data_IF_254753375235
#
_entry.id   IF_254753375235
#
_cell.length_a   1.000
_cell.length_b   1.000
_cell.length_c   1.000
_cell.angle_alpha   90.00
_cell.angle_beta   90.00
_cell.angle_gamma   90.00
#
_symmetry.space_group_name_H-M   'P 1'
#
loop_
_entity.id
_entity.type
_entity.pdbx_description
1 polymer ?
#
# COMPACT_ATOMS: atom_id res chain seq x y z
N UNK A 1 -24.88 -25.31 -30.79
CA UNK A 1 -26.38 -25.53 -31.06
C UNK A 1 -26.21 -25.04 -29.33
N UNK A 2 -26.56 -23.11 -28.90
CA UNK A 2 -26.33 -23.06 -27.88
C UNK A 2 -28.12 -22.55 -27.40
N UNK A 3 -28.99 -22.86 -26.35
CA UNK A 3 -29.75 -22.69 -26.47
C UNK A 3 -29.90 -21.26 -26.01
N UNK A 4 -31.46 -20.27 -26.82
CA UNK A 4 -31.77 -19.21 -26.95
C UNK A 4 -32.02 -18.42 -25.94
N UNK A 5 -31.72 -17.14 -25.67
CA UNK A 5 -32.53 -16.38 -24.22
C UNK A 5 -33.74 -15.75 -24.29
N UNK A 6 -34.49 -16.03 -23.35
CA UNK A 6 -35.58 -15.55 -23.01
C UNK A 6 -35.40 -14.31 -22.84
N UNK A 7 -36.85 -13.29 -23.26
CA UNK A 7 -36.44 -12.08 -22.66
C UNK A 7 -37.43 -12.01 -21.43
N UNK A 8 -36.71 -11.41 -20.05
CA UNK A 8 -37.17 -10.94 -19.26
C UNK A 8 -38.14 -9.79 -19.07
N UNK A 9 -39.05 -10.01 -18.99
CA UNK A 9 -40.43 -8.52 -19.05
C UNK A 9 -39.33 -7.78 -17.46
N UNK A 10 -39.38 -6.47 -17.89
CA UNK A 10 -38.97 -5.96 -16.66
C UNK A 10 -40.03 -4.86 -15.82
N UNK A 11 -40.52 -5.69 -14.90
CA UNK A 11 -41.59 -4.31 -14.29
C UNK A 11 -41.21 -3.83 -13.56
N UNK A 12 -41.67 -2.19 -14.15
CA UNK A 12 -41.73 -1.04 -13.03
C UNK A 12 -41.59 -1.07 -11.44
N UNK A 13 -40.48 -0.80 -10.96
CA UNK A 13 -40.17 -0.89 -9.60
C UNK A 13 -41.79 -0.10 -8.39
N UNK A 14 -42.62 -1.27 -8.10
CA UNK A 14 -43.88 -0.37 -6.94
C UNK A 14 -43.17 -0.04 -6.30
N UNK A 15 -43.62 1.80 -6.46
CA UNK A 15 -43.57 2.50 -5.52
C UNK A 15 -44.35 3.00 -4.14
N UNK A 16 -44.73 1.50 -3.31
CA UNK A 16 -45.37 1.61 -2.32
C UNK A 16 -44.37 1.36 -1.29
N UNK A 17 -42.76 1.02 -1.22
CA UNK A 17 -41.75 0.99 -0.47
C UNK A 17 -41.21 2.05 0.06
N UNK A 18 -42.03 3.36 0.07
CA UNK A 18 -41.70 4.62 1.12
C UNK A 18 -42.28 4.31 2.97
N UNK A 19 -41.56 3.40 3.45
CA UNK A 19 -41.35 3.53 4.60
C UNK A 19 -40.10 2.24 5.47
N UNK A 20 -38.74 2.76 5.03
CA UNK A 20 -37.81 1.71 5.76
C UNK A 20 -37.06 2.88 6.40
N UNK A 21 -37.52 3.06 7.95
CA UNK A 21 -37.00 3.68 8.94
C UNK A 21 -35.44 3.54 8.55
N UNK A 22 -34.74 5.08 9.08
CA UNK A 22 -32.73 5.05 8.81
C UNK A 22 -33.01 3.77 10.11
N UNK A 23 -32.33 2.66 9.53
CA UNK A 23 -31.20 1.56 9.85
C UNK A 23 -30.11 2.58 9.23
N UNK A 24 -29.26 2.96 10.60
CA UNK A 24 -28.15 2.92 10.11
C UNK A 24 -27.17 1.87 9.32
N UNK A 25 -26.94 1.74 8.34
CA UNK A 25 -26.40 1.25 7.58
C UNK A 25 -24.56 0.53 8.32
N UNK A 26 -24.76 -0.71 8.59
CA UNK A 26 -23.64 -1.04 9.29
C UNK A 26 -22.42 -1.21 8.68
N UNK A 27 -21.30 -1.00 9.36
CA UNK A 27 -19.73 -0.81 8.16
C UNK A 27 -19.85 -2.80 7.80
N UNK A 28 -18.52 -2.63 7.09
CA UNK A 28 -18.56 -4.10 6.72
C UNK A 28 -18.11 -4.77 7.54
N UNK A 29 -17.38 -4.28 8.60
CA UNK A 29 -16.42 -5.05 9.55
C UNK A 29 -17.52 -5.11 10.94
N UNK A 30 -18.66 -4.45 10.94
CA UNK A 30 -19.29 -4.68 12.06
C UNK A 30 -20.24 -5.51 11.73
N UNK A 31 -20.66 -5.88 9.95
CA UNK A 31 -21.66 -7.14 9.51
C UNK A 31 -20.59 -8.07 9.65
N UNK A 32 -19.75 -7.82 9.30
CA UNK A 32 -18.82 -9.25 9.53
C UNK A 32 -18.28 -10.07 11.06
N UNK A 33 -18.27 -9.21 12.14
CA UNK A 33 -18.17 -9.06 13.36
C UNK A 33 -18.96 -9.95 14.65
N UNK A 34 -18.87 -10.76 15.32
CA UNK A 34 -19.60 -11.49 15.98
C UNK A 34 -19.02 -11.91 17.20
N UNK A 35 -19.42 -11.21 18.20
CA UNK A 35 -18.41 -11.19 19.81
C UNK A 35 -19.67 -11.54 20.78
N UNK A 36 -19.72 -11.38 22.21
CA UNK A 36 -20.67 -11.74 23.04
C UNK A 36 -21.41 -10.38 23.14
N UNK A 37 -23.11 -10.91 23.24
CA UNK A 37 -23.36 -10.08 23.15
C UNK A 37 -23.64 -8.74 22.15
N UNK A 38 -23.47 -8.94 20.99
CA UNK A 38 -23.33 -7.97 19.34
C UNK A 38 -21.84 -7.55 19.21
N UNK A 39 -20.97 -7.53 20.49
CA UNK A 39 -19.49 -6.96 20.15
C UNK A 39 -19.31 -7.06 19.19
N UNK A 40 -18.89 -5.99 18.50
CA UNK A 40 -18.14 -6.05 16.58
C UNK A 40 -16.19 -5.55 17.35
N UNK A 41 -15.83 -5.91 16.29
CA UNK A 41 -14.33 -5.34 16.48
C UNK A 41 -14.26 -4.02 15.91
N UNK A 42 -13.60 -3.58 16.79
CA UNK A 42 -13.15 -1.86 16.90
C UNK A 42 -12.26 -1.63 15.43
N UNK A 43 -13.20 -0.41 14.76
CA UNK A 43 -12.23 0.16 13.70
C UNK A 43 -10.85 0.92 14.32
N UNK A 44 -10.25 1.08 13.41
CA UNK A 44 -9.29 2.65 13.67
C UNK A 44 -9.47 3.27 14.71
N UNK A 45 -8.84 3.26 15.99
CA UNK A 45 -9.53 4.29 16.93
C UNK A 45 -9.23 5.93 16.33
N UNK A 46 -10.66 6.56 16.69
CA UNK A 46 -10.11 8.09 16.98
C UNK A 46 -9.09 9.00 17.87
N UNK A 47 -8.49 9.82 17.66
CA UNK A 47 -8.01 10.51 18.56
C UNK A 47 -7.87 12.11 18.60
N UNK A 48 -7.99 12.41 20.05
CA UNK A 48 -8.32 14.03 20.27
C UNK A 48 -6.90 14.70 19.59
N UNK A 49 -5.49 14.14 20.00
CA UNK A 49 -4.32 14.80 19.78
C UNK A 49 -3.83 13.93 18.78
N UNK A 50 -3.15 15.10 17.94
CA UNK A 50 -2.03 14.48 16.98
C UNK A 50 -0.91 13.46 17.24
N UNK A 51 -0.50 14.07 18.32
CA UNK A 51 0.67 13.61 18.99
C UNK A 51 0.51 11.86 19.44
N UNK A 52 -0.58 11.67 20.02
CA UNK A 52 -1.15 10.43 20.37
C UNK A 52 -1.48 9.37 18.96
N UNK A 53 -2.00 10.00 17.97
CA UNK A 53 -2.35 9.48 16.43
C UNK A 53 -0.90 8.94 16.00
N UNK A 54 -0.04 10.06 16.02
CA UNK A 54 1.45 9.82 15.63
C UNK A 54 2.11 8.52 16.25
N UNK A 55 1.42 8.58 17.95
CA UNK A 55 2.35 7.60 18.17
C UNK A 55 1.91 6.08 17.68
N UNK A 56 0.50 6.04 17.66
CA UNK A 56 -0.20 4.77 17.21
C UNK A 56 0.19 4.55 16.02
N UNK A 57 0.07 5.56 14.90
CA UNK A 57 0.88 4.76 13.73
C UNK A 57 2.13 4.61 13.69
N UNK A 58 3.09 5.18 14.28
CA UNK A 58 4.45 4.59 14.69
C UNK A 58 4.75 3.63 15.11
N UNK A 59 3.60 2.56 15.83
CA UNK A 59 4.18 1.47 16.89
C UNK A 59 3.08 0.70 15.51
N UNK A 60 2.38 0.98 14.92
CA UNK A 60 1.61 0.19 14.00
C UNK A 60 2.47 -0.16 12.89
N UNK A 61 3.70 0.90 12.43
CA UNK A 61 4.94 0.83 11.32
C UNK A 61 5.63 -0.28 11.79
N UNK A 62 6.33 -0.32 12.70
CA UNK A 62 7.22 -1.14 13.36
C UNK A 62 6.15 -2.31 13.27
N UNK A 63 5.30 -2.41 14.35
CA UNK A 63 4.72 -4.02 14.28
C UNK A 63 4.44 -4.43 13.00
N UNK A 64 4.31 -4.12 11.93
CA UNK A 64 4.16 -4.59 10.47
C UNK A 64 5.51 -4.34 9.93
N UNK A 65 6.88 -3.87 9.79
CA UNK A 65 8.14 -4.50 9.75
C UNK A 65 8.47 -6.01 10.55
N UNK A 66 8.08 -5.76 11.95
CA UNK A 66 8.09 -6.82 12.57
C UNK A 66 7.80 -8.55 12.50
N UNK A 67 6.56 -7.88 11.68
CA UNK A 67 5.67 -8.93 11.09
C UNK A 67 6.21 -9.87 10.02
N UNK A 68 6.73 -8.69 9.15
CA UNK A 68 7.39 -8.84 7.52
C UNK A 68 8.68 -9.60 7.98
N UNK A 69 9.58 -9.46 8.48
CA UNK A 69 10.24 -10.29 9.14
C UNK A 69 9.77 -11.52 9.54
N UNK A 70 9.29 -12.05 10.43
CA UNK A 70 8.33 -13.43 10.65
C UNK A 70 7.64 -13.94 9.60
N UNK A 71 7.35 -13.03 8.69
CA UNK A 71 6.82 -14.06 7.42
C UNK A 71 8.03 -13.95 6.64
N UNK A 72 9.22 -14.02 6.68
CA UNK A 72 10.37 -14.04 5.58
C UNK A 72 10.36 -12.95 4.69
N UNK A 73 9.37 -11.84 4.46
CA UNK A 73 8.96 -10.50 3.90
C UNK A 73 10.71 -9.63 3.15
N UNK A 74 11.45 -10.06 4.11
CA UNK A 74 12.95 -9.11 4.15
C UNK A 74 13.99 -9.91 2.91
N UNK A 75 14.49 -8.93 2.45
CA UNK A 75 15.44 -9.09 1.12
C UNK A 75 16.40 -7.96 1.57
N UNK A 76 17.47 -8.41 1.95
CA UNK A 76 18.86 -7.54 2.49
C UNK A 76 18.18 -6.09 3.21
N UNK A 77 18.21 -5.33 2.82
CA UNK A 77 17.80 -3.71 3.26
C UNK A 77 17.03 -3.06 2.23
N UNK A 78 15.51 -4.11 1.25
CA UNK A 78 15.46 -3.65 0.62
C UNK A 78 13.99 -3.65 1.38
N UNK A 79 12.61 -2.64 0.80
CA UNK A 79 11.75 -2.33 1.56
C UNK A 79 11.39 -1.47 2.07
N UNK A 80 10.17 -0.31 2.26
CA UNK A 80 9.75 0.98 2.88
C UNK A 80 8.26 0.67 2.91
N UNK A 81 7.83 1.53 3.83
CA UNK A 81 6.61 1.96 4.68
C UNK A 81 6.10 3.06 4.63
N UNK A 82 5.86 4.05 3.86
CA UNK A 82 5.02 5.19 4.70
C UNK A 82 3.53 5.66 4.94
N UNK A 83 3.99 5.83 6.10
CA UNK A 83 2.56 6.82 6.28
C UNK A 83 2.53 8.05 6.90
N UNK A 84 1.40 8.50 5.69
CA UNK A 84 1.11 10.01 6.00
C UNK A 84 0.67 11.09 7.27
N UNK A 85 1.71 11.79 8.02
CA UNK A 85 1.25 12.31 9.09
C UNK A 85 -0.13 12.81 9.64
N UNK A 86 -0.93 12.80 10.62
CA UNK A 86 -1.96 13.27 10.74
C UNK A 86 -2.07 14.72 10.89
N UNK A 87 -1.32 15.43 11.18
CA UNK A 87 -1.68 17.35 11.37
C UNK A 87 -0.57 17.49 10.10
N UNK A 88 0.39 16.75 9.38
CA UNK A 88 0.88 17.45 8.30
C UNK A 88 0.70 16.69 6.63
N UNK A 89 -0.06 17.11 5.91
CA UNK A 89 -0.65 16.12 5.20
C UNK A 89 0.47 15.72 3.88
N UNK A 90 1.27 16.68 4.02
CA UNK A 90 2.60 16.55 2.75
C UNK A 90 4.07 16.04 3.90
N UNK A 91 3.69 15.38 4.57
CA UNK A 91 4.84 15.27 5.60
C UNK A 91 4.65 13.15 5.79
N UNK A 92 5.60 12.74 5.73
CA UNK A 92 5.42 11.10 6.29
C UNK A 92 6.05 10.35 7.15
N UNK A 93 5.60 9.92 7.71
CA UNK A 93 6.36 8.27 8.79
C UNK A 93 7.34 7.34 7.80
N UNK A 94 8.50 7.25 7.86
CA UNK A 94 9.13 6.50 7.26
C UNK A 94 10.00 6.04 8.08
N UNK A 95 10.54 4.63 7.71
CA UNK A 95 11.61 3.75 8.33
C UNK A 95 12.74 4.34 7.79
N UNK A 96 13.96 3.85 8.85
CA UNK A 96 15.29 4.45 8.25
C UNK A 96 16.03 3.55 7.46
N UNK A 97 17.00 3.72 6.52
CA UNK A 97 17.58 3.04 6.02
C UNK A 97 18.68 2.30 6.38
N UNK A 98 18.75 0.91 6.01
CA UNK A 98 19.72 -0.20 6.66
C UNK A 98 19.76 -0.56 7.72
N UNK A 99 18.15 -0.16 8.56
CA UNK A 99 17.41 -0.81 10.04
C UNK A 99 16.89 -2.24 9.40
N UNK A 100 17.33 -3.27 10.17
CA UNK A 100 16.70 -4.59 9.87
C UNK A 100 15.61 -4.69 10.38
N UNK A 101 14.25 -5.04 9.95
CA UNK A 101 12.78 -5.23 9.77
C UNK A 101 12.40 -5.56 11.16
N UNK A 102 13.29 -6.48 11.43
CA UNK A 102 13.16 -6.93 12.75
C UNK A 102 13.31 -6.69 14.09
N UNK A 103 14.15 -5.52 13.80
CA UNK A 103 14.41 -4.42 15.31
C UNK A 103 14.08 -3.40 14.94
N UNK A 104 13.06 -2.50 13.27
CA UNK A 104 12.76 -1.92 14.02
C UNK A 104 11.93 -1.45 15.32
N UNK A 105 11.60 -0.33 15.72
CA UNK A 105 10.70 0.65 16.76
C UNK A 105 10.35 1.75 16.59
N UNK A 106 9.10 1.79 17.41
CA UNK A 106 8.43 3.48 16.75
C UNK A 106 9.07 4.58 16.36
N UNK A 107 10.17 4.38 17.28
CA UNK A 107 11.38 5.73 18.04
C UNK A 107 12.20 5.60 16.89
N UNK A 108 12.29 4.57 16.05
CA UNK A 108 13.38 4.20 14.90
C UNK A 108 13.06 5.51 13.33
N UNK A 109 11.15 5.71 13.47
CA UNK A 109 10.73 6.46 12.23
C UNK A 109 11.09 7.67 12.15
N UNK A 110 11.06 8.13 11.04
CA UNK A 110 11.82 9.71 10.10
C UNK A 110 10.57 10.00 9.76
N UNK A 111 10.33 11.14 9.54
CA UNK A 111 9.30 12.12 9.16
C UNK A 111 10.05 13.14 7.81
N UNK A 112 9.52 12.81 7.00
CA UNK A 112 9.87 13.41 5.64
C UNK A 112 8.78 14.06 4.91
N UNK A 113 8.96 15.13 4.64
CA UNK A 113 8.07 16.10 3.87
C UNK A 113 8.30 15.73 2.07
N UNK A 114 7.66 16.48 1.51
CA UNK A 114 7.11 15.92 -0.57
C UNK A 114 8.56 16.70 -0.65
N UNK A 115 9.58 17.15 -0.36
CA UNK A 115 10.87 17.48 -1.02
C UNK A 115 11.77 16.51 -0.81
N UNK A 116 11.57 15.75 0.55
CA UNK A 116 12.77 14.66 0.94
C UNK A 116 13.58 14.70 1.80
N UNK A 117 13.18 16.24 2.62
CA UNK A 117 13.75 16.87 3.93
C UNK A 117 13.40 16.23 4.74
N UNK A 118 13.99 15.66 6.01
CA UNK A 118 13.83 15.34 6.84
C UNK A 118 13.75 16.27 7.77
N UNK A 119 12.18 16.67 8.27
CA UNK A 119 11.76 17.52 9.34
C UNK A 119 11.50 17.08 10.53
N UNK A 120 11.40 15.46 11.59
CA UNK A 120 11.33 15.07 12.49
C UNK A 120 11.37 13.95 12.48
N UNK A 121 11.07 13.20 13.45
CA UNK A 121 11.70 11.79 14.32
C UNK A 121 12.97 11.86 14.49
N UNK A 122 13.36 10.50 14.10
CA UNK A 122 14.65 10.57 14.95
C UNK A 122 15.59 10.74 14.19
N UNK A 123 16.58 11.35 15.47
CA UNK A 123 17.70 11.96 15.01
C UNK A 123 19.37 11.44 15.13
N UNK A 124 18.75 10.23 15.66
CA UNK A 124 20.03 9.71 15.76
C UNK A 124 20.69 8.79 14.86
N UNK A 125 20.10 8.04 13.38
CA UNK A 125 19.77 7.60 12.71
C UNK A 125 19.01 8.15 10.98
N UNK A 126 19.21 9.67 10.68
CA UNK A 126 18.02 10.33 10.02
C UNK A 126 18.35 9.92 8.91
N UNK A 127 18.52 8.82 8.04
CA UNK A 127 18.67 8.28 6.71
C UNK A 127 17.73 7.17 6.07
N UNK A 128 17.35 8.09 4.86
CA UNK A 128 16.27 7.08 4.26
C UNK A 128 16.61 6.53 2.87
N UNK A 129 15.97 5.68 2.10
CA UNK A 129 16.45 5.24 0.54
C UNK A 129 15.30 6.20 -0.25
N UNK A 130 16.27 6.98 -0.70
CA UNK A 130 15.87 8.18 -1.95
C UNK A 130 14.89 7.58 -2.82
N UNK A 131 15.47 6.16 -3.24
CA UNK A 131 14.62 5.88 -4.71
C UNK A 131 12.90 5.35 -3.79
N UNK A 132 13.12 4.70 -3.07
CA UNK A 132 11.78 3.87 -2.29
C UNK A 132 11.06 4.98 -1.53
N UNK A 133 11.85 6.60 -1.27
CA UNK A 133 10.73 7.51 -0.89
C UNK A 133 10.35 8.49 -2.17
N UNK A 134 10.97 8.31 -3.28
CA UNK A 134 10.24 9.20 -4.37
C UNK A 134 9.11 8.33 -4.87
N UNK A 135 9.15 6.88 -4.77
CA UNK A 135 8.03 6.30 -5.34
C UNK A 135 7.08 6.26 -4.42
N UNK A 136 7.40 6.38 -2.93
CA UNK A 136 6.20 6.72 -2.24
C UNK A 136 5.77 8.33 -2.15
N UNK A 137 6.27 8.95 -2.59
CA UNK A 137 5.94 10.51 -2.68
C UNK A 137 5.07 10.61 -3.87
N UNK A 138 5.37 10.41 -4.89
CA UNK A 138 4.83 10.12 -6.24
C UNK A 138 3.64 9.68 -5.71
N UNK A 139 3.08 8.59 -5.04
CA UNK A 139 1.76 7.65 -5.00
C UNK A 139 0.71 8.51 -4.04
N UNK A 140 1.56 9.20 -3.06
CA UNK A 140 1.10 10.02 -1.97
C UNK A 140 0.86 11.62 -2.81
N UNK A 141 1.75 11.53 -3.40
CA UNK A 141 1.27 13.19 -4.21
C UNK A 141 -0.05 13.29 -5.08
N UNK A 142 0.02 12.10 -6.19
CA UNK A 142 -1.13 11.11 -6.63
C UNK A 142 -2.56 10.84 -5.93
N UNK A 143 -2.30 10.66 -5.05
CA UNK A 143 -3.36 9.95 -3.55
C UNK A 143 -3.21 10.70 -2.35
N UNK A 144 -4.10 11.61 -2.21
CA UNK A 144 -4.23 12.27 -1.03
C UNK A 144 -5.11 11.29 -0.13
N UNK A 145 -6.18 10.90 -0.44
CA UNK A 145 -6.55 9.75 0.31
C UNK A 145 -5.87 8.54 0.69
N UNK A 146 -5.10 8.36 0.19
CA UNK A 146 -3.85 7.37 0.72
C UNK A 146 -3.29 7.48 2.05
N UNK A 147 -3.34 6.88 3.53
CA UNK A 147 -3.09 6.79 4.51
C UNK A 147 -1.57 6.34 4.38
N UNK A 148 -1.29 5.09 3.73
CA UNK A 148 -0.06 4.42 3.79
C UNK A 148 0.64 3.61 2.23
N UNK A 149 1.88 3.59 1.85
CA UNK A 149 2.05 3.30 0.78
C UNK A 149 3.30 2.11 1.26
N UNK A 150 3.06 0.66 1.03
CA UNK A 150 3.91 -0.63 1.55
C UNK A 150 4.52 -1.45 0.27
N UNK A 151 5.70 -1.08 0.17
CA UNK A 151 6.98 -1.96 -0.73
C UNK A 151 7.59 -2.70 0.35
N UNK A 152 7.52 -4.25 -0.73
CA UNK A 152 8.44 -5.17 -0.07
C UNK A 152 8.44 -5.80 -1.76
N UNK A 153 9.86 -6.99 -1.21
CA UNK A 153 9.84 -7.68 -2.40
C UNK A 153 9.95 -8.96 -1.51
N UNK A 154 9.05 -9.40 -1.38
CA UNK A 154 8.51 -11.50 -1.04
C UNK A 154 8.91 -11.97 -1.94
N UNK A 155 9.69 -13.26 -1.75
CA UNK A 155 10.02 -14.35 -2.18
C UNK A 155 8.73 -14.26 -3.52
N UNK A 156 7.23 -14.51 -2.99
CA UNK A 156 6.80 -14.64 -4.43
C UNK A 156 6.17 -13.76 -4.82
N UNK A 157 6.00 -12.31 -4.53
CA UNK A 157 5.83 -11.25 -5.09
C UNK A 157 6.69 -11.12 -5.91
N UNK A 158 8.19 -11.37 -5.90
CA UNK A 158 8.91 -11.17 -7.23
C UNK A 158 8.93 -12.17 -7.96
N UNK A 159 8.76 -13.66 -7.27
CA UNK A 159 8.96 -14.53 -8.46
C UNK A 159 7.84 -14.63 -9.33
N UNK A 160 6.47 -13.68 -9.11
CA UNK A 160 5.18 -13.76 -10.17
C UNK A 160 5.56 -11.99 -10.82
N UNK A 161 6.35 -11.35 -10.33
CA UNK A 161 6.31 -10.11 -11.07
C UNK A 161 6.82 -10.05 -12.44
N UNK A 162 8.05 -11.13 -12.29
CA UNK A 162 8.98 -11.46 -13.82
C UNK A 162 7.62 -11.56 -14.87
N UNK A 163 6.10 -12.42 -14.71
CA UNK A 163 5.12 -12.36 -16.06
C UNK A 163 4.89 -10.99 -16.55
N UNK A 164 4.65 -10.11 -15.77
CA UNK A 164 4.25 -8.82 -15.99
C UNK A 164 3.14 -9.15 -16.25
N UNK A 165 2.30 -9.93 -15.54
CA UNK A 165 0.46 -9.90 -15.92
C UNK A 165 -0.02 -9.84 -14.78
N UNK A 166 -1.70 -9.17 -14.47
CA UNK A 166 -2.15 -9.98 -13.31
C UNK A 166 -1.89 -10.84 -12.51
N UNK A 167 -2.27 -10.85 -11.06
CA UNK A 167 -3.46 -12.01 -10.50
C UNK A 167 -4.07 -12.79 -11.50
N UNK A 168 -4.44 -13.75 -11.10
CA UNK A 168 -5.70 -14.89 -11.83
C UNK A 168 -6.58 -14.98 -10.70
N UNK A 169 -7.81 -14.55 -10.73
CA UNK A 169 -9.04 -14.58 -9.78
C UNK A 169 -9.54 -15.86 -9.55
N UNK A 170 -8.45 -16.83 -8.76
CA UNK A 170 -9.03 -18.07 -8.62
C UNK A 170 -9.14 -18.22 -7.02
N UNK A 171 -9.36 -17.33 -5.93
CA UNK A 171 -9.93 -17.10 -4.55
C UNK A 171 -10.18 -16.26 -4.25
N UNK A 172 -10.92 -16.33 -3.35
CA UNK A 172 -11.82 -15.00 -2.60
C UNK A 172 -11.05 -13.96 -2.16
N UNK A 173 -9.71 -14.86 -1.79
CA UNK A 173 -8.48 -13.07 -1.25
C UNK A 173 -8.01 -12.71 -2.27
N UNK A 174 -7.87 -13.18 -3.86
CA UNK A 174 -7.46 -12.39 -4.75
C UNK A 174 -8.52 -11.79 -5.46
N UNK A 175 -9.63 -11.87 -5.16
CA UNK A 175 -10.96 -10.80 -5.75
C UNK A 175 -10.64 -9.97 -4.92
N UNK A 176 -10.05 -9.36 -4.35
CA UNK A 176 -10.00 -7.79 -3.49
C UNK A 176 -9.06 -7.14 -4.33
N UNK A 177 -8.52 -7.77 -5.55
CA UNK A 177 -7.77 -6.77 -6.23
C UNK A 177 -8.34 -7.20 -8.06
N UNK A 178 -9.88 -7.70 -8.13
CA UNK A 178 -10.38 -7.73 -9.30
C UNK A 178 -10.79 -5.98 -10.25
N UNK A 179 -10.70 -6.05 -11.22
CA UNK A 179 -10.76 -4.95 -11.95
C UNK A 179 -9.88 -4.05 -11.77
N UNK A 180 -10.13 -3.10 -11.53
CA UNK A 180 -9.28 -1.51 -11.87
C UNK A 180 -8.06 -1.37 -10.52
N UNK A 181 -8.55 -2.70 -9.48
CA UNK A 181 -7.79 -2.76 -7.60
C UNK A 181 -6.50 -3.10 -8.05
N UNK A 182 -6.24 -3.69 -9.08
CA UNK A 182 -4.73 -3.55 -9.61
C UNK A 182 -3.92 -3.40 -10.36
N UNK A 183 -2.53 -2.74 -9.98
CA UNK A 183 -2.25 -2.26 -11.69
C UNK A 183 -1.30 -3.79 -12.04
N UNK A 184 -0.77 -3.72 -13.13
CA UNK A 184 0.68 -4.14 -13.20
C UNK A 184 1.43 -3.22 -14.21
N UNK A 185 2.78 -2.90 -13.63
CA UNK A 185 3.66 -1.53 -14.03
C UNK A 185 4.73 -2.53 -14.90
N UNK A 186 4.78 -2.71 -16.29
CA UNK A 186 5.51 -3.81 -17.58
C UNK A 186 6.89 -2.23 -17.29
N UNK A 187 7.19 -1.28 -17.32
CA UNK A 187 8.33 -0.59 -17.90
C UNK A 187 9.08 -0.44 -16.56
N UNK A 188 10.12 -1.35 -16.59
CA UNK A 188 10.93 -1.19 -15.73
C UNK A 188 12.59 -0.57 -16.40
N UNK A 189 13.02 0.77 -15.86
CA UNK A 189 13.49 1.57 -16.53
C UNK A 189 15.25 1.06 -15.76
N UNK A 190 14.83 0.15 -14.89
CA UNK A 190 16.38 0.14 -14.21
C UNK A 190 16.06 0.33 -12.58
N UNK A 191 17.25 0.64 -11.88
CA UNK A 191 17.60 1.43 -10.39
C UNK A 191 17.56 2.72 -11.10
N UNK A 192 16.16 3.39 -11.58
CA UNK A 192 16.34 5.17 -12.26
C UNK A 192 16.19 5.58 -10.77
N UNK A 193 17.05 6.40 -10.29
CA UNK A 193 16.77 7.46 -8.82
C UNK A 193 16.18 8.53 -9.66
N UNK A 194 14.59 8.65 -10.19
CA UNK A 194 14.46 9.36 -10.85
C UNK A 194 12.91 9.76 -10.84
N UNK A 195 12.52 10.66 -9.90
CA UNK A 195 11.18 11.21 -10.32
C UNK A 195 10.20 10.82 -10.84
N UNK A 196 10.02 10.66 -12.03
CA UNK A 196 9.98 10.27 -13.40
C UNK A 196 9.14 8.57 -13.20
N UNK A 197 10.06 7.92 -12.44
CA UNK A 197 9.62 6.35 -12.12
C UNK A 197 8.55 6.16 -11.20
N UNK A 198 8.61 6.84 -10.12
CA UNK A 198 7.44 7.35 -9.21
C UNK A 198 6.50 7.59 -9.94
N UNK A 199 6.40 8.90 -10.58
CA UNK A 199 5.07 9.18 -11.40
C UNK A 199 4.37 8.21 -11.80
N UNK A 200 5.21 7.32 -13.00
CA UNK A 200 4.53 6.01 -14.25
C UNK A 200 4.17 5.22 -12.79
N UNK A 201 4.81 4.65 -11.74
CA UNK A 201 4.03 3.62 -11.18
C UNK A 201 2.79 4.36 -10.32
N UNK A 202 2.82 5.35 -10.20
CA UNK A 202 1.58 6.39 -9.14
C UNK A 202 0.36 6.17 -10.45
N UNK A 203 1.10 6.69 -11.78
CA UNK A 203 -0.16 6.43 -12.93
C UNK A 203 -0.86 5.00 -13.56
N UNK A 204 0.25 4.14 -13.64
CA UNK A 204 -0.54 2.64 -13.33
C UNK A 204 -0.79 2.19 -12.29
N UNK A 205 -1.29 2.80 -11.18
CA UNK A 205 -2.15 2.05 -9.82
C UNK A 205 -2.91 2.93 -10.25
N UNK A 206 -3.41 3.98 -10.63
CA UNK A 206 -4.59 4.84 -10.99
C UNK A 206 -5.56 4.92 -9.86
N UNK A 207 -6.47 5.46 -10.43
CA UNK A 207 -7.22 5.97 -9.03
C UNK A 207 -7.87 4.95 -8.17
N UNK A 208 -8.49 3.81 -8.39
CA UNK A 208 -9.01 2.47 -7.67
C UNK A 208 -7.71 1.20 -7.21
N UNK A 209 -6.75 1.03 -7.86
CA UNK A 209 -5.69 0.50 -7.40
C UNK A 209 -5.24 0.32 -5.92
N UNK A 210 -5.54 -1.03 -6.10
CA UNK A 210 -4.58 -0.95 -3.88
C UNK A 210 -3.34 -1.70 -4.22
N UNK A 211 -2.76 -2.86 -4.99
CA UNK A 211 -1.91 -3.08 -5.46
C UNK A 211 -1.34 -3.11 -6.60
N UNK A 212 -0.18 -2.95 -6.93
CA UNK A 212 0.51 -3.38 -7.91
C UNK A 212 1.55 -3.94 -8.19
N UNK A 213 1.34 -4.70 -9.44
CA UNK A 213 2.93 -5.60 -9.58
C UNK A 213 3.99 -4.81 -10.50
N UNK A 214 4.94 -4.99 -9.85
CA UNK A 214 6.44 -4.01 -10.36
C UNK A 214 6.89 -4.87 -11.15
N UNK A 215 7.20 -5.41 -12.54
CA UNK A 215 7.91 -5.94 -13.18
C UNK A 215 9.05 -5.77 -13.31
N UNK A 216 10.16 -7.25 -12.86
CA UNK A 216 11.43 -6.58 -13.21
C UNK A 216 12.67 -5.89 -12.12
N UNK A 217 11.87 -5.89 -10.56
CA UNK A 217 12.72 -4.84 -9.70
C UNK A 217 13.62 -5.39 -9.14
N UNK A 218 14.73 -6.07 -9.71
CA UNK A 218 15.30 -6.38 -9.35
C UNK A 218 16.42 -7.49 -10.44
N UNK A 219 16.63 -6.84 -11.74
CA UNK A 219 17.91 -7.41 -12.40
C UNK A 219 18.07 -6.43 -13.45
N UNK A 220 19.05 -5.80 -13.05
CA UNK A 220 19.86 -5.39 -13.85
C UNK A 220 21.11 -6.43 -14.52
N UNK A 221 20.95 -6.47 -15.70
CA UNK A 221 22.15 -6.66 -16.70
C UNK A 221 23.10 -5.93 -16.49
N UNK A 222 24.09 -6.08 -15.59
CA UNK A 222 25.03 -5.47 -16.54
C UNK A 222 25.73 -5.83 -17.51
N UNK A 223 25.48 -5.26 -18.89
CA UNK A 223 25.76 -5.76 -19.96
C UNK A 223 26.74 -4.52 -19.87
N UNK A 224 27.82 -5.02 -19.41
CA UNK A 224 28.79 -3.88 -19.37
C UNK A 224 29.95 -3.97 -18.30
N UNK A 225 31.10 -5.23 -18.37
CA UNK A 225 32.48 -4.45 -17.62
C UNK A 225 33.01 -4.11 -18.59
N UNK A 226 32.92 -2.54 -18.38
CA UNK A 226 34.04 -1.81 -19.53
C UNK A 226 35.37 -2.32 -18.88
N UNK A 227 35.90 -4.04 -19.92
CA UNK A 227 38.02 -4.25 -19.71
C UNK A 227 38.14 -3.50 -20.62
N UNK A 228 38.72 -2.25 -19.96
CA UNK A 228 39.49 -1.84 -21.01
C UNK A 228 40.76 -0.64 -20.04
N UNK A 229 41.56 -1.49 -20.15
CA UNK A 229 43.75 -1.21 -19.35
C UNK A 229 43.38 0.17 -18.46
#
# INVERSE_FOLDING_TARGET
MAPSAIPIAVEAPDQTAMKKATQEKKTALETLSLGPEGVSLPGVPRFVEFSEQRAWIKQHMAAVFRHWHREGYTEGISGHISVRDPEFPDAFWFNPYGAHFGLLKASDMVLVNLDGKIIGGNKTWPVINLAGFMIHTAVHKARHNIAAVCHCHTVYGKAWSVFGRPLEMLTQDTCKFYGDAQAVYDNHGGVVLGPEEGERIAESLGQYGKGAILRRELIERHDGFDTEA
#
